data_IF_781631887700
#
_entry.id   IF_781631887700
#
_cell.length_a   1.000
_cell.length_b   1.000
_cell.length_c   1.000
_cell.angle_alpha   90.00
_cell.angle_beta   90.00
_cell.angle_gamma   90.00
#
_symmetry.space_group_name_H-M   'P 1'
#
loop_
_entity.id
_entity.type
_entity.pdbx_description
1 polymer ?
#
# COMPACT_ATOMS: atom_id res chain seq x y z
N UNK A 1 -4.83 -14.60 -6.58
CA UNK A 1 -5.03 -15.59 -6.19
C UNK A 1 -6.80 -15.93 -5.70
N UNK A 2 -7.17 -16.73 -4.85
CA UNK A 2 -8.19 -16.94 -4.55
C UNK A 2 -8.77 -16.61 -3.04
N UNK A 3 -9.69 -15.50 -2.78
CA UNK A 3 -9.74 -14.51 -1.24
C UNK A 3 -10.36 -15.77 -0.61
N UNK A 4 -9.80 -15.89 0.60
CA UNK A 4 -10.74 -16.48 1.21
C UNK A 4 -10.59 -16.04 2.81
N UNK A 5 -11.02 -16.37 3.93
CA UNK A 5 -11.03 -15.70 5.12
C UNK A 5 -9.82 -15.74 5.76
N UNK A 6 -8.98 -16.36 5.64
CA UNK A 6 -7.42 -16.69 5.60
C UNK A 6 -6.67 -15.25 5.19
N UNK A 7 -6.99 -15.16 4.52
CA UNK A 7 -6.03 -14.61 3.44
C UNK A 7 -6.17 -12.83 3.61
N UNK A 8 -7.82 -12.67 3.57
CA UNK A 8 -8.72 -11.14 3.95
C UNK A 8 -8.03 -10.96 5.25
N UNK A 9 -8.19 -11.59 6.22
CA UNK A 9 -7.83 -11.63 7.86
C UNK A 9 -5.94 -11.03 7.42
N UNK A 10 -5.10 -11.95 6.81
CA UNK A 10 -3.97 -11.60 6.81
C UNK A 10 -3.55 -10.52 6.68
N UNK A 11 -3.94 -10.45 4.89
CA UNK A 11 -4.05 -9.05 4.26
C UNK A 11 -4.11 -8.24 5.01
N UNK A 12 -5.39 -7.87 6.01
CA UNK A 12 -5.78 -6.24 6.68
C UNK A 12 -4.94 -6.60 7.94
N UNK A 13 -4.36 -7.50 8.53
CA UNK A 13 -3.32 -7.36 9.55
C UNK A 13 -1.80 -6.61 8.59
N UNK A 14 -1.70 -7.20 7.29
CA UNK A 14 -0.22 -6.45 6.90
C UNK A 14 -0.80 -4.89 6.84
N UNK A 15 -1.67 -4.71 6.07
CA UNK A 15 -2.14 -3.33 6.07
C UNK A 15 -2.12 -2.40 7.71
N UNK A 16 -2.18 -3.07 8.41
CA UNK A 16 -2.89 -2.67 9.93
C UNK A 16 -4.85 -2.01 9.79
N UNK A 17 -5.34 -2.40 8.51
CA UNK A 17 -6.38 -2.36 8.54
C UNK A 17 -7.69 -3.25 9.38
N UNK A 18 -7.44 -3.69 10.51
CA UNK A 18 -8.29 -5.06 11.56
C UNK A 18 -9.64 -4.47 11.50
N UNK A 19 -9.78 -3.19 11.82
CA UNK A 19 -11.14 -2.44 11.83
C UNK A 19 -11.60 -2.31 10.66
N UNK A 20 -11.15 -2.28 9.63
CA UNK A 20 -11.81 -2.28 8.15
C UNK A 20 -11.89 -0.78 8.16
N UNK A 21 -11.30 0.19 8.70
CA UNK A 21 -11.46 1.91 8.20
C UNK A 21 -10.94 2.12 7.23
N UNK A 22 -9.95 1.38 6.49
CA UNK A 22 -9.22 1.97 5.23
C UNK A 22 -9.50 1.34 4.16
N UNK A 23 -10.39 -0.16 4.18
CA UNK A 23 -10.62 -0.86 3.37
C UNK A 23 -11.95 -1.80 3.38
N UNK A 24 -12.96 -1.82 2.58
CA UNK A 24 -14.34 -2.59 3.07
C UNK A 24 -13.39 -4.08 2.29
N UNK A 25 -14.63 -4.87 2.80
CA UNK A 25 -14.00 -6.19 2.23
C UNK A 25 -14.73 -7.19 0.46
N UNK A 26 -14.93 -5.97 0.06
CA UNK A 26 -14.80 -6.01 -1.03
C UNK A 26 -13.22 -5.51 -2.21
N UNK A 27 -13.13 -4.21 -1.27
CA UNK A 27 -11.17 -3.61 -1.72
C UNK A 27 -10.62 -4.84 -1.14
N UNK A 28 -10.72 -5.50 0.05
CA UNK A 28 -9.92 -6.35 0.11
C UNK A 28 -9.83 -7.59 -0.78
N UNK A 29 -10.39 -7.87 -1.34
CA UNK A 29 -11.06 -8.98 -2.24
C UNK A 29 -10.51 -8.60 -3.99
N UNK A 30 -10.45 -7.31 -4.28
CA UNK A 30 -9.86 -6.78 -5.18
C UNK A 30 -8.77 -7.27 -5.28
N UNK A 31 -8.22 -6.33 -4.08
CA UNK A 31 -6.38 -6.67 -4.00
C UNK A 31 -5.98 -7.92 -3.71
N UNK A 32 -6.59 -8.71 -3.18
CA UNK A 32 -6.59 -10.11 -3.08
C UNK A 32 -6.75 -10.77 -4.83
N UNK A 33 -7.61 -10.65 -5.52
CA UNK A 33 -7.66 -11.34 -6.96
C UNK A 33 -6.69 -10.59 -7.36
N UNK A 34 -6.31 -9.86 -7.77
CA UNK A 34 -5.35 -8.91 -9.05
C UNK A 34 -4.23 -9.85 -8.74
N UNK A 35 -3.91 -9.81 -7.40
CA UNK A 35 -2.34 -10.43 -7.04
C UNK A 35 -1.91 -11.73 -6.50
N UNK A 36 -1.16 -12.65 -7.26
CA UNK A 36 -1.21 -13.95 -7.16
C UNK A 36 -0.32 -14.09 -5.65
N UNK A 37 -0.22 -13.01 -4.91
CA UNK A 37 0.77 -12.92 -3.39
C UNK A 37 0.38 -11.77 -2.54
N UNK A 38 -0.26 -12.20 -1.06
CA UNK A 38 -0.61 -11.62 -0.34
C UNK A 38 0.51 -10.60 0.32
N UNK A 39 1.68 -10.53 0.27
CA UNK A 39 2.66 -9.16 0.15
C UNK A 39 2.51 -8.56 -0.77
N UNK A 40 2.05 -8.82 -2.30
CA UNK A 40 1.91 -7.70 -3.36
C UNK A 40 0.78 -7.42 -3.08
N UNK A 41 -0.66 -7.73 -2.85
CA UNK A 41 -1.27 -7.57 -2.33
C UNK A 41 -1.49 -6.04 -1.61
N UNK A 42 -0.42 -6.70 -0.39
CA UNK A 42 -0.01 -5.49 0.59
C UNK A 42 0.77 -4.28 0.18
N UNK A 43 1.74 -4.99 -0.57
CA UNK A 43 2.36 -3.64 -1.25
C UNK A 43 1.37 -2.50 -1.99
N UNK A 44 0.62 -3.16 -2.84
CA UNK A 44 -0.86 -2.14 -3.79
C UNK A 44 -1.42 -1.47 -2.29
N UNK A 45 -1.53 -2.40 -1.36
CA UNK A 45 -2.84 -1.18 -0.78
C UNK A 45 -2.29 -0.42 0.10
N UNK A 46 -1.14 -0.54 0.48
CA UNK A 46 0.11 0.72 0.92
C UNK A 46 0.14 1.37 0.34
N UNK A 47 0.41 1.53 -1.37
CA UNK A 47 0.19 2.70 -2.39
C UNK A 47 -1.19 3.25 -2.30
N UNK A 48 -1.88 2.21 -2.23
CA UNK A 48 -3.38 3.29 -2.02
C UNK A 48 -3.74 4.04 -0.82
N UNK A 49 -3.20 3.46 0.66
CA UNK A 49 -2.82 4.04 1.57
C UNK A 49 -2.72 5.48 1.70
N UNK A 50 -1.27 5.47 0.68
CA UNK A 50 -0.51 6.72 0.89
C UNK A 50 -1.88 7.52 -0.27
N UNK A 51 -1.82 7.41 -0.87
CA UNK A 51 -2.73 7.92 -2.41
C UNK A 51 -4.06 8.92 -1.18
N UNK A 52 -4.25 7.98 -0.30
CA UNK A 52 -5.88 8.43 0.31
C UNK A 52 -5.07 9.40 1.55
N UNK A 53 -4.00 9.46 2.25
CA UNK A 53 -3.31 10.32 2.89
C UNK A 53 -2.91 11.50 2.10
N UNK A 54 -2.61 11.67 0.86
CA UNK A 54 -2.45 12.55 -0.11
C UNK A 54 -3.24 13.11 -0.18
N UNK A 55 -4.99 12.76 -0.36
CA UNK A 55 -5.89 13.38 -0.61
C UNK A 55 -6.79 14.11 0.50
N UNK A 56 -6.32 13.09 1.69
CA UNK A 56 -6.71 14.03 2.56
C UNK A 56 -5.68 15.51 3.10
N UNK A 57 -5.14 15.76 2.90
CA UNK A 57 -4.24 17.05 2.55
C UNK A 57 -4.99 18.05 1.79
N UNK A 58 -5.58 17.87 0.50
CA UNK A 58 -6.26 18.22 -0.03
C UNK A 58 -7.98 19.23 0.43
N UNK A 59 -8.46 17.77 1.43
CA UNK A 59 -9.51 18.50 1.86
C UNK A 59 -9.45 19.11 3.06
N UNK A 60 -7.90 18.92 3.55
CA UNK A 60 -7.76 19.82 4.65
C UNK A 60 -7.39 21.46 4.75
N UNK A 61 -6.40 21.72 3.59
CA UNK A 61 -6.10 22.98 3.22
C UNK A 61 -7.19 23.61 2.63
N UNK A 62 -8.49 23.20 2.48
CA UNK A 62 -9.41 24.11 1.92
C UNK A 62 -10.19 24.24 2.75
N UNK A 63 -9.78 24.20 4.44
CA UNK A 63 -10.81 23.92 5.03
C UNK A 63 -10.27 24.76 6.73
N UNK A 64 -8.92 25.02 6.32
CA UNK A 64 -7.88 25.43 7.64
C UNK A 64 -6.86 26.44 7.32
N UNK A 65 -7.06 27.58 6.79
CA UNK A 65 -6.05 28.26 6.54
C UNK A 65 -4.87 29.02 7.87
N UNK A 66 -5.14 27.88 8.70
CA UNK A 66 -4.27 28.77 10.19
C UNK A 66 -4.20 27.30 11.40
N UNK A 67 -4.05 26.11 10.99
CA UNK A 67 -3.62 25.06 11.39
C UNK A 67 -2.86 24.39 10.99
N UNK A 68 -2.34 24.61 10.26
CA UNK A 68 -1.84 23.67 8.80
C UNK A 68 -0.87 23.12 8.55
N UNK A 69 0.80 23.59 9.82
CA UNK A 69 1.75 23.40 9.68
C UNK A 69 1.96 22.19 10.20
N UNK A 70 1.19 22.27 11.57
CA UNK A 70 0.92 20.98 12.09
C UNK A 70 0.50 19.47 11.73
N UNK A 71 -0.88 19.99 10.70
CA UNK A 71 -1.51 18.61 10.28
C UNK A 71 -0.63 18.45 9.10
N UNK A 72 -0.28 19.01 8.27
CA UNK A 72 0.97 18.36 7.01
C UNK A 72 1.82 17.77 7.57
N UNK A 73 2.74 18.11 8.75
CA UNK A 73 3.81 17.57 8.82
C UNK A 73 3.68 16.22 9.24
N UNK A 74 2.37 15.54 10.01
CA UNK A 74 2.22 14.26 10.09
C UNK A 74 1.56 13.91 9.18
N UNK A 75 1.28 14.04 7.87
CA UNK A 75 0.45 13.29 7.15
C UNK A 75 1.56 12.95 5.95
N UNK A 76 2.45 14.34 5.72
CA UNK A 76 4.04 13.86 5.06
C UNK A 76 4.60 12.49 5.75
N UNK A 77 4.92 12.36 7.20
CA UNK A 77 5.16 11.36 7.93
C UNK A 77 4.04 9.91 7.48
N UNK A 78 3.20 10.11 7.12
CA UNK A 78 2.39 8.47 7.10
C UNK A 78 2.14 8.31 5.60
N UNK A 79 2.85 9.50 4.72
CA UNK A 79 2.44 9.49 3.33
C UNK A 79 3.61 8.05 3.04
N UNK A 80 4.98 8.78 3.82
CA UNK A 80 6.32 8.50 4.15
C UNK A 80 6.32 7.01 4.64
N UNK A 81 5.63 6.75 5.60
CA UNK A 81 5.49 5.40 6.25
C UNK A 81 4.97 4.54 5.24
N UNK A 82 3.76 4.99 4.29
CA UNK A 82 3.39 4.17 3.57
C UNK A 82 4.26 3.44 2.87
N UNK A 83 4.55 4.10 1.88
CA UNK A 83 5.61 4.20 0.77
C UNK A 83 6.76 3.29 1.16
N UNK A 84 7.29 3.24 2.64
CA UNK A 84 8.14 2.77 3.35
C UNK A 84 7.79 0.97 3.57
N UNK A 85 6.26 0.84 3.95
CA UNK A 85 5.89 -0.12 3.80
C UNK A 85 5.24 -0.95 2.48
N UNK A 86 4.98 -0.46 1.45
CA UNK A 86 4.77 -0.99 0.25
C UNK A 86 5.83 -1.31 -0.03
N UNK A 87 7.27 -0.54 -0.40
CA UNK A 87 8.69 -1.20 -0.61
C UNK A 87 9.21 -2.47 -0.19
N UNK A 88 8.66 -2.59 1.47
CA UNK A 88 9.21 -3.73 1.89
C UNK A 88 8.13 -4.92 1.45
N UNK A 89 7.34 -4.51 1.44
CA UNK A 89 6.20 -5.87 1.02
C UNK A 89 6.47 -6.01 -0.54
N UNK A 90 6.41 -5.22 -1.27
CA UNK A 90 6.82 -5.48 -2.99
C UNK A 90 8.35 -6.29 -2.70
N UNK A 91 9.41 -5.98 -2.20
CA UNK A 91 10.87 -7.28 -1.56
C UNK A 91 10.30 -8.19 -1.50
N UNK A 92 9.80 -8.31 -0.63
CA UNK A 92 8.71 -9.91 0.01
C UNK A 92 7.84 -10.56 -0.81
N UNK A 93 7.21 -9.74 -1.93
CA UNK A 93 7.02 -10.31 -2.54
C UNK A 93 7.42 -11.28 -3.88
N UNK A 94 8.50 -9.86 -4.39
CA UNK A 94 9.79 -10.64 -5.33
C UNK A 94 10.64 -11.72 -4.28
N UNK A 95 10.77 -12.07 -3.43
CA UNK A 95 11.91 -12.71 -2.93
C UNK A 95 10.57 -14.55 -2.42
N UNK A 96 9.39 -13.79 -1.86
CA UNK A 96 8.42 -15.00 -1.62
C UNK A 96 7.52 -15.62 -2.78
N UNK A 97 7.12 -14.87 -3.24
CA UNK A 97 6.29 -14.77 -4.26
C UNK A 97 5.98 -14.90 -5.80
N UNK A 98 7.59 -14.18 -6.27
CA UNK A 98 7.99 -14.54 -7.26
C UNK A 98 8.79 -15.37 -7.74
N UNK A 99 8.87 -15.78 -8.83
CA UNK A 99 10.48 -16.42 -9.28
C UNK A 99 10.88 -15.02 -9.72
N UNK A 100 12.41 -15.25 -10.03
CA UNK A 100 12.89 -14.05 -10.64
C UNK A 100 12.91 -13.78 -12.04
N UNK A 101 11.43 -12.43 -12.32
CA UNK A 101 11.80 -11.85 -13.70
C UNK A 101 13.46 -11.15 -13.05
N UNK A 102 14.41 -11.93 -14.27
CA UNK A 102 15.28 -10.95 -14.43
C UNK A 102 14.76 -10.32 -15.28
N UNK A 103 14.94 -9.00 -14.87
CA UNK A 103 14.76 -7.74 -15.76
C UNK A 103 16.65 -7.74 -16.65
N UNK A 104 16.32 -7.58 -17.74
CA UNK A 104 17.37 -7.56 -18.55
C UNK A 104 18.20 -6.48 -17.93
N UNK A 105 18.94 -6.65 -17.09
CA UNK A 105 20.51 -5.46 -17.33
C UNK A 105 20.68 -6.30 -18.35
N UNK A 106 20.52 -5.91 -20.13
CA UNK A 106 21.37 -5.48 -20.93
C UNK A 106 22.11 -4.27 -21.24
N UNK A 107 22.90 -4.06 -20.13
CA UNK A 107 24.41 -3.02 -20.75
C UNK A 107 24.54 -3.11 -22.36
N UNK A 108 23.84 -2.55 -23.08
CA UNK A 108 24.22 -2.25 -24.41
C UNK A 108 25.30 -1.37 -24.13
N UNK A 109 26.28 -2.54 -23.96
CA UNK A 109 27.71 -1.70 -24.67
C UNK A 109 27.94 -1.37 -25.71
N UNK A 110 27.99 0.06 -25.99
CA UNK A 110 28.04 0.78 -27.74
C UNK A 110 29.11 0.10 -28.38
#
# INVERSE_FOLDING_TARGET
MTPTEATRIKLRLLLNDKDKKSFTDDEIDMLLNEEDCVFCAASQGWILKATMYENSVGEITEYKTGEESYTSANIKDLVTVAYKNADRYKSMCVNQCGSIILGLDTEVNI
#
